data_IF_644018150096
#
_entry.id   IF_644018150096
#
_cell.length_a   1.000
_cell.length_b   1.000
_cell.length_c   1.000
_cell.angle_alpha   90.00
_cell.angle_beta   90.00
_cell.angle_gamma   90.00
#
_symmetry.space_group_name_H-M   'P 1'
#
loop_
_entity.id
_entity.type
_entity.pdbx_description
1 polymer ?
#
# COMPACT_ATOMS: atom_id res chain seq x y z
N UNK A 1 25.51 -45.59 -22.61
CA UNK A 1 25.85 -44.13 -23.41
C UNK A 1 24.36 -43.56 -23.36
N UNK A 2 23.82 -43.99 -24.32
CA UNK A 2 22.58 -43.06 -24.89
C UNK A 2 21.37 -42.87 -23.68
N UNK A 3 21.28 -44.09 -22.62
CA UNK A 3 20.11 -43.86 -21.06
C UNK A 3 21.13 -42.57 -20.43
N UNK A 4 21.54 -42.43 -20.24
CA UNK A 4 22.21 -41.25 -19.34
C UNK A 4 22.23 -40.04 -20.33
N UNK A 5 22.18 -39.98 -21.91
CA UNK A 5 22.11 -38.91 -22.89
C UNK A 5 20.81 -38.43 -22.19
N UNK A 6 19.70 -39.68 -22.13
CA UNK A 6 18.55 -38.97 -22.20
C UNK A 6 18.17 -38.58 -20.32
N UNK A 7 18.32 -38.93 -19.40
CA UNK A 7 18.46 -38.57 -18.42
C UNK A 7 19.15 -37.57 -18.09
N UNK A 8 20.16 -36.83 -18.81
CA UNK A 8 20.50 -35.61 -19.01
C UNK A 8 19.60 -34.52 -19.43
N UNK A 9 18.64 -35.19 -20.37
CA UNK A 9 17.92 -34.15 -21.54
C UNK A 9 16.59 -33.72 -21.02
N UNK A 10 15.84 -34.93 -20.15
CA UNK A 10 15.12 -34.55 -19.12
C UNK A 10 15.39 -33.52 -18.01
N UNK A 11 16.32 -34.29 -17.03
CA UNK A 11 17.37 -33.54 -15.98
C UNK A 11 16.82 -31.56 -16.59
N UNK A 12 17.44 -31.46 -17.74
CA UNK A 12 17.57 -29.79 -18.14
C UNK A 12 15.92 -29.45 -18.83
N UNK A 13 15.31 -30.00 -19.32
CA UNK A 13 13.72 -30.07 -19.83
C UNK A 13 13.18 -29.94 -18.49
N UNK A 14 13.25 -30.35 -17.18
CA UNK A 14 12.30 -30.05 -16.10
C UNK A 14 13.09 -28.93 -15.15
N UNK A 15 14.09 -28.82 -15.61
CA UNK A 15 14.94 -27.43 -14.80
C UNK A 15 14.42 -25.98 -15.01
N UNK A 16 14.03 -26.82 -16.65
CA UNK A 16 14.08 -25.17 -17.01
C UNK A 16 12.67 -24.86 -17.11
N UNK A 17 11.67 -25.59 -17.35
CA UNK A 17 10.35 -25.83 -16.58
C UNK A 17 10.10 -24.96 -15.42
N UNK A 18 10.95 -25.62 -14.63
CA UNK A 18 10.58 -25.12 -12.89
C UNK A 18 11.46 -23.80 -12.85
N UNK A 19 12.23 -22.79 -13.85
CA UNK A 19 12.31 -22.00 -13.58
C UNK A 19 11.52 -20.97 -14.39
N UNK A 20 11.11 -21.50 -15.55
CA UNK A 20 9.67 -20.48 -16.20
C UNK A 20 8.86 -20.27 -15.42
N UNK A 21 8.35 -21.19 -14.86
CA UNK A 21 7.04 -21.49 -13.46
C UNK A 21 6.99 -20.43 -12.67
N UNK A 22 8.96 -19.92 -11.88
CA UNK A 22 9.05 -19.52 -10.66
C UNK A 22 9.05 -18.38 -11.04
N UNK A 23 9.18 -17.70 -12.22
CA UNK A 23 9.69 -16.16 -12.37
C UNK A 23 7.93 -15.97 -13.43
N UNK A 24 7.11 -16.79 -14.32
CA UNK A 24 6.02 -16.34 -14.26
C UNK A 24 5.64 -16.23 -12.39
N UNK A 25 5.31 -17.28 -11.48
CA UNK A 25 4.98 -16.64 -10.46
C UNK A 25 5.59 -15.97 -9.81
N UNK A 26 6.34 -15.10 -9.94
CA UNK A 26 6.95 -14.34 -8.99
C UNK A 26 6.58 -13.39 -9.84
N UNK A 27 6.55 -12.54 -10.82
CA UNK A 27 5.56 -11.85 -11.84
C UNK A 27 4.16 -11.59 -11.67
N UNK A 28 3.59 -12.64 -11.07
CA UNK A 28 2.13 -12.93 -10.93
C UNK A 28 2.12 -12.50 -9.54
N UNK A 29 2.99 -12.63 -8.48
CA UNK A 29 2.91 -12.23 -6.98
C UNK A 29 3.13 -10.46 -7.05
N UNK A 30 4.17 -9.99 -7.67
CA UNK A 30 4.60 -8.69 -8.00
C UNK A 30 3.40 -7.51 -8.64
N UNK A 31 2.59 -8.05 -9.91
CA UNK A 31 1.81 -7.50 -10.04
C UNK A 31 0.34 -7.96 -8.83
N UNK A 32 0.07 -8.81 -8.09
CA UNK A 32 -0.84 -8.78 -7.21
C UNK A 32 -0.96 -8.03 -6.06
N UNK A 33 0.79 -7.67 -5.81
CA UNK A 33 1.12 -6.62 -4.48
C UNK A 33 0.55 -5.47 -5.18
N UNK A 34 1.14 -4.85 -6.00
CA UNK A 34 0.94 -3.81 -6.60
C UNK A 34 -0.65 -3.77 -6.84
N UNK A 35 -1.38 -4.83 -7.35
CA UNK A 35 -3.25 -4.26 -7.02
C UNK A 35 -3.92 -4.33 -5.94
N UNK A 36 -3.44 -4.77 -4.69
CA UNK A 36 -3.27 -5.19 -3.35
C UNK A 36 -2.89 -3.68 -2.98
N UNK A 37 -1.84 -3.16 -3.07
CA UNK A 37 -1.55 -1.92 -2.78
C UNK A 37 -2.02 -0.52 -3.40
N UNK A 38 -3.01 -0.57 -4.52
CA UNK A 38 -3.92 -0.19 -5.26
C UNK A 38 -4.98 -0.12 -4.60
N UNK A 39 -5.40 -0.58 -3.94
CA UNK A 39 -6.92 -1.62 -3.54
C UNK A 39 -7.76 -1.00 -2.63
N UNK A 40 -8.62 0.08 -2.55
CA UNK A 40 -9.20 0.43 -1.53
C UNK A 40 -7.90 1.55 -0.82
N UNK A 41 -7.14 2.28 -1.15
CA UNK A 41 -6.03 2.96 -0.65
C UNK A 41 -6.97 4.79 -0.51
N UNK A 42 -6.34 5.17 0.49
CA UNK A 42 -7.07 6.90 0.60
C UNK A 42 -5.85 7.44 1.14
N UNK A 43 -5.14 8.32 0.57
CA UNK A 43 -4.18 9.06 1.13
C UNK A 43 -5.06 10.56 2.21
N UNK A 44 -4.73 10.18 3.33
CA UNK A 44 -5.12 11.19 4.47
C UNK A 44 -4.21 12.08 4.77
N UNK A 45 -4.77 13.86 4.99
CA UNK A 45 -3.80 14.91 5.17
C UNK A 45 -4.37 15.49 6.58
N UNK A 46 -3.55 15.80 6.91
CA UNK A 46 -4.18 16.84 8.15
C UNK A 46 -2.87 18.31 7.89
N UNK A 47 -3.94 19.70 7.70
CA UNK A 47 -3.97 20.87 7.56
C UNK A 47 -3.91 21.75 8.59
N UNK A 48 -2.76 22.83 8.51
CA UNK A 48 -3.29 23.98 9.11
C UNK A 48 -3.93 25.59 8.26
N UNK A 49 -4.66 25.82 8.26
CA UNK A 49 -5.22 26.66 7.16
C UNK A 49 -4.92 28.05 7.96
N UNK A 50 -3.77 28.94 6.96
CA UNK A 50 -3.47 30.19 7.84
C UNK A 50 -4.58 31.47 7.21
N UNK A 51 -4.94 32.73 7.60
CA UNK A 51 -5.36 33.40 7.06
C UNK A 51 -4.83 34.91 7.32
N UNK A 52 -3.98 35.67 6.94
CA UNK A 52 -3.38 36.94 7.49
C UNK A 52 -4.59 37.80 6.96
N UNK A 53 -4.74 38.91 7.99
CA UNK A 53 -6.06 39.96 7.70
C UNK A 53 -5.49 41.05 7.30
N UNK A 54 -4.71 41.04 6.83
CA UNK A 54 -3.88 42.42 5.99
C UNK A 54 -3.87 42.97 7.34
N UNK A 55 -3.90 44.18 7.04
CA UNK A 55 -3.46 45.17 8.06
C UNK A 55 -4.57 46.52 8.43
N UNK A 56 -4.43 47.25 9.33
CA UNK A 56 -5.68 48.01 9.81
C UNK A 56 -4.81 49.77 9.85
N UNK A 57 -5.74 50.42 9.39
CA UNK A 57 -5.17 52.31 9.56
C UNK A 57 -5.33 52.40 10.55
N UNK A 58 -4.22 53.06 11.09
CA UNK A 58 -3.87 54.10 12.52
C UNK A 58 -3.55 55.40 11.88
N UNK A 59 -3.13 56.34 12.90
CA UNK A 59 -2.67 57.80 12.90
C UNK A 59 -1.43 57.91 12.05
N UNK A 60 -0.51 56.82 12.41
CA UNK A 60 0.83 56.31 11.85
C UNK A 60 1.26 55.72 10.61
N UNK A 61 0.28 55.38 10.15
CA UNK A 61 0.19 54.19 8.94
C UNK A 61 -0.86 53.28 8.63
N UNK A 62 -0.25 51.91 8.74
CA UNK A 62 -1.03 50.57 8.48
C UNK A 62 -0.48 49.31 9.29
N UNK A 63 -1.38 49.68 10.35
CA UNK A 63 -0.72 47.85 11.34
C UNK A 63 -1.23 47.00 11.01
N UNK A 64 -0.16 45.42 11.35
CA UNK A 64 -0.99 44.87 11.22
C UNK A 64 -1.60 43.93 11.83
N UNK A 65 -2.79 43.17 11.32
CA UNK A 65 -4.57 42.92 11.78
C UNK A 65 -3.54 41.08 12.35
N UNK A 66 -2.53 40.51 11.97
CA UNK A 66 -1.85 39.72 12.29
C UNK A 66 -2.50 38.30 11.26
N UNK A 67 -2.58 37.57 12.14
CA UNK A 67 -2.85 35.82 11.25
C UNK A 67 -3.65 35.10 11.91
N UNK A 68 -4.79 34.76 11.75
CA UNK A 68 -5.48 33.71 11.89
C UNK A 68 -5.43 32.45 11.48
N UNK A 69 -5.63 31.18 12.30
CA UNK A 69 -5.13 29.75 11.83
C UNK A 69 -6.15 28.66 12.63
N UNK A 70 -6.69 28.75 11.40
CA UNK A 70 -7.72 27.03 11.76
C UNK A 70 -6.92 26.04 11.57
N UNK A 71 -6.80 25.12 12.37
CA UNK A 71 -6.05 23.83 13.00
C UNK A 71 -6.41 23.08 13.01
N UNK A 72 -5.51 21.54 12.78
CA UNK A 72 -5.83 20.24 12.34
C UNK A 72 -6.73 19.62 11.84
N UNK A 73 -7.09 20.63 10.68
CA UNK A 73 -7.75 20.17 9.48
C UNK A 73 -8.04 18.64 8.93
N UNK A 74 -8.51 17.90 9.00
CA UNK A 74 -8.61 16.47 8.41
C UNK A 74 -9.19 16.30 7.45
N UNK A 75 -8.61 15.28 6.33
CA UNK A 75 -9.44 15.11 5.15
C UNK A 75 -8.78 14.38 4.16
N UNK A 76 -9.46 13.68 3.37
CA UNK A 76 -8.72 13.48 2.03
C UNK A 76 -7.69 14.52 1.46
N UNK A 77 -6.56 13.67 1.00
CA UNK A 77 -5.44 14.36 -0.20
C UNK A 77 -6.18 15.02 -0.71
N UNK A 78 -7.01 14.18 -1.32
CA UNK A 78 -7.61 14.41 -3.15
C UNK A 78 -8.89 15.61 -2.88
N UNK A 79 -9.19 15.20 -1.49
CA UNK A 79 -10.42 16.75 -1.51
C UNK A 79 -10.19 18.05 -1.08
N UNK A 80 -9.11 18.03 0.12
CA UNK A 80 -8.26 18.68 0.56
C UNK A 80 -7.56 19.92 -0.15
N UNK A 81 -6.48 19.26 -0.78
CA UNK A 81 -5.25 19.41 -1.79
C UNK A 81 -6.07 19.92 -3.17
N UNK A 82 -6.02 18.69 -3.63
CA UNK A 82 -6.18 18.39 -5.27
C UNK A 82 -7.37 19.42 -5.37
N UNK A 83 -8.35 19.23 -5.02
CA UNK A 83 -9.91 20.15 -5.19
C UNK A 83 -10.22 21.57 -4.85
N UNK A 84 -8.83 21.74 -4.02
CA UNK A 84 -8.74 23.13 -3.20
C UNK A 84 -9.59 23.04 -1.94
N UNK A 85 -10.13 22.71 -1.61
CA UNK A 85 -11.36 22.25 -0.61
C UNK A 85 -10.57 22.95 0.90
N UNK A 86 -9.36 23.25 1.22
CA UNK A 86 -8.98 23.80 2.17
C UNK A 86 -9.53 25.07 2.20
N UNK A 87 -9.22 25.97 1.25
CA UNK A 87 -10.19 27.19 0.75
C UNK A 87 -11.15 27.42 2.01
N UNK A 88 -12.15 26.57 2.18
CA UNK A 88 -13.52 26.40 3.18
C UNK A 88 -13.01 26.95 4.35
N UNK A 89 -11.89 26.25 4.95
CA UNK A 89 -11.23 26.83 6.01
C UNK A 89 -10.59 27.65 6.43
N UNK A 90 -10.73 28.48 5.13
CA UNK A 90 -9.99 29.76 5.98
C UNK A 90 -11.06 30.96 6.44
N UNK A 91 -10.27 32.22 7.18
CA UNK A 91 -11.64 32.69 7.81
C UNK A 91 -11.26 34.48 7.46
N UNK A 92 -13.19 34.53 6.45
CA UNK A 92 -12.78 35.76 6.19
C UNK A 92 -13.51 37.02 7.04
N UNK A 93 -13.66 36.32 8.20
CA UNK A 93 -13.56 37.88 9.81
C UNK A 93 -12.95 38.14 9.41
N UNK A 94 -12.28 38.72 8.92
CA UNK A 94 -10.70 40.05 8.89
C UNK A 94 -11.12 41.48 8.84
N UNK A 95 -11.52 42.26 9.79
CA UNK A 95 -12.06 43.71 9.83
C UNK A 95 -10.97 44.95 9.61
N UNK A 96 -10.12 44.87 8.48
CA UNK A 96 -9.22 45.46 8.12
C UNK A 96 -9.11 46.07 6.82
N UNK A 97 -8.47 46.96 6.86
CA UNK A 97 -8.73 48.37 6.03
C UNK A 97 -7.74 48.63 4.98
N UNK A 98 -6.48 48.34 4.87
CA UNK A 98 -4.91 48.04 4.60
C UNK A 98 -4.65 46.53 4.21
N UNK A 99 -4.28 46.34 2.65
CA UNK A 99 -3.66 44.95 2.06
C UNK A 99 -5.15 44.22 1.62
N UNK A 100 -4.62 43.39 1.11
CA UNK A 100 -5.33 42.18 0.36
C UNK A 100 -5.53 40.87 1.92
N UNK A 101 -6.17 40.05 1.56
CA UNK A 101 -6.29 38.67 2.47
C UNK A 101 -5.33 38.00 1.45
N UNK A 102 -4.56 37.24 2.04
CA UNK A 102 -3.62 36.27 1.55
C UNK A 102 -4.05 35.11 2.67
N UNK A 103 -3.91 33.72 1.97
CA UNK A 103 -4.70 32.51 2.34
C UNK A 103 -3.62 31.80 2.03
N UNK A 104 -2.97 30.83 3.08
CA UNK A 104 -2.29 29.55 2.22
C UNK A 104 -2.41 28.57 3.87
N UNK A 105 -2.05 26.89 3.36
CA UNK A 105 -1.88 26.31 3.86
C UNK A 105 -0.83 25.36 4.45
N UNK A 106 -0.47 24.80 5.55
CA UNK A 106 0.80 24.02 5.92
C UNK A 106 0.67 22.21 6.12
N UNK A 107 0.80 21.65 5.48
CA UNK A 107 0.32 20.18 5.76
C UNK A 107 1.27 19.68 7.01
N UNK A 108 0.37 19.27 8.25
CA UNK A 108 1.31 19.18 9.49
C UNK A 108 1.10 17.49 9.65
N UNK A 109 0.46 17.11 8.95
CA UNK A 109 0.76 15.49 9.02
C UNK A 109 -0.04 14.83 7.30
N UNK A 110 0.41 13.73 7.22
CA UNK A 110 -0.14 12.49 5.77
C UNK A 110 0.32 11.45 6.13
N UNK A 111 -0.85 10.57 6.02
CA UNK A 111 -0.75 8.96 6.14
C UNK A 111 -1.47 8.49 5.24
N UNK A 112 -1.63 6.96 5.39
CA UNK A 112 -1.95 6.32 3.87
C UNK A 112 -2.74 5.10 4.49
N UNK A 113 -4.68 5.20 4.30
CA UNK A 113 -4.82 3.86 5.11
C UNK A 113 -5.62 3.12 4.19
N UNK A 114 -5.48 1.84 4.14
CA UNK A 114 -6.26 0.76 3.10
C UNK A 114 -7.16 0.13 3.51
N UNK A 115 -8.02 -0.11 2.83
CA UNK A 115 -9.59 -0.33 3.29
C UNK A 115 -9.85 -1.97 3.31
N UNK A 116 -9.70 -2.34 4.46
CA UNK A 116 -9.94 -3.53 4.90
C UNK A 116 -10.71 -4.27 4.30
N UNK A 117 -10.34 -5.72 4.07
CA UNK A 117 -10.67 -6.45 2.92
C UNK A 117 -10.82 -6.43 1.21
N UNK A 118 -10.71 -5.33 0.54
CA UNK A 118 -10.17 -4.97 -0.62
C UNK A 118 -9.02 -5.42 -1.60
N UNK A 119 -7.82 -5.27 -0.40
CA UNK A 119 -6.49 -5.76 -0.80
C UNK A 119 -6.54 -7.47 -0.98
N UNK A 120 -6.55 -7.97 -0.12
CA UNK A 120 -6.56 -9.54 -0.08
C UNK A 120 -7.83 -10.59 -1.68
N UNK A 121 -8.33 -9.67 -1.80
CA UNK A 121 -9.39 -10.01 -3.04
C UNK A 121 -8.71 -9.62 -4.22
N UNK A 122 -8.04 -7.93 -4.18
CA UNK A 122 -7.41 -7.54 -5.47
C UNK A 122 -6.35 -8.73 -5.83
N UNK A 123 -5.19 -8.99 -4.36
CA UNK A 123 -4.29 -9.68 -4.71
C UNK A 123 -4.60 -11.50 -5.20
N UNK A 124 -5.70 -11.79 -4.76
CA UNK A 124 -5.98 -13.37 -5.13
C UNK A 124 -6.55 -13.26 -6.55
N UNK A 125 -7.38 -11.78 -7.55
CA UNK A 125 -7.83 -11.99 -8.77
C UNK A 125 -6.60 -11.74 -9.58
N UNK A 126 -6.12 -10.81 -8.95
CA UNK A 126 -4.82 -9.84 -9.82
C UNK A 126 -3.68 -11.58 -10.45
N UNK A 127 -3.27 -12.25 -9.34
CA UNK A 127 -2.22 -13.49 -9.30
C UNK A 127 -2.70 -14.75 -9.89
N UNK A 128 -4.55 -14.96 -10.13
CA UNK A 128 -4.97 -15.90 -10.68
C UNK A 128 -4.84 -15.30 -11.90
N UNK A 129 -5.42 -14.12 -12.52
CA UNK A 129 -4.98 -13.49 -13.91
C UNK A 129 -3.74 -13.67 -14.39
N UNK A 130 -2.81 -13.72 -13.68
CA UNK A 130 -1.74 -13.83 -14.37
C UNK A 130 -0.85 -15.25 -14.03
N UNK A 131 -1.62 -16.29 -13.70
CA UNK A 131 -1.21 -17.35 -13.43
C UNK A 131 -0.40 -18.40 -14.46
N UNK A 132 0.59 -19.02 -13.27
CA UNK A 132 1.99 -19.48 -13.89
C UNK A 132 1.53 -20.77 -14.65
N UNK A 133 1.90 -20.71 -16.53
CA UNK A 133 1.63 -22.35 -17.38
C UNK A 133 1.35 -23.43 -17.20
N UNK A 134 2.75 -23.17 -16.55
CA UNK A 134 3.09 -24.34 -15.56
C UNK A 134 2.49 -25.48 -14.58
N UNK A 135 2.53 -24.60 -13.89
CA UNK A 135 1.62 -25.32 -12.26
C UNK A 135 0.41 -25.47 -12.70
N UNK A 136 0.62 -26.94 -11.89
CA UNK A 136 -0.95 -27.81 -11.33
C UNK A 136 -1.52 -27.25 -10.63
N UNK A 137 -1.23 -26.75 -9.92
CA UNK A 137 -1.56 -25.50 -8.72
C UNK A 137 -0.90 -24.35 -8.22
N UNK A 138 -1.42 -23.01 -8.14
CA UNK A 138 -0.80 -21.70 -8.19
C UNK A 138 -1.60 -21.31 -6.92
N UNK A 139 -1.49 -20.34 -6.09
CA UNK A 139 -2.21 -19.71 -5.31
C UNK A 139 -1.85 -18.83 -4.51
N UNK A 140 -2.47 -17.77 -4.09
CA UNK A 140 -2.26 -16.99 -2.89
C UNK A 140 -1.92 -17.68 -1.50
N UNK A 141 -0.96 -17.53 -0.47
CA UNK A 141 -1.68 -18.49 0.65
C UNK A 141 -1.10 -17.14 1.81
N UNK A 142 -0.97 -15.65 1.47
CA UNK A 142 -0.92 -15.01 2.86
C UNK A 142 -1.16 -13.49 1.42
N UNK A 143 -1.96 -12.65 2.64
CA UNK A 143 -2.29 -10.84 2.18
C UNK A 143 -1.65 -10.53 3.65
N UNK A 144 -0.53 -9.89 3.80
CA UNK A 144 0.00 -9.03 4.86
C UNK A 144 -0.31 -7.66 4.65
N UNK A 145 -1.25 -6.77 4.88
CA UNK A 145 -1.88 -5.62 5.05
C UNK A 145 -0.83 -4.65 6.30
N UNK A 146 0.23 -3.52 5.72
CA UNK A 146 0.73 -2.70 7.06
C UNK A 146 -0.18 -1.48 6.99
N UNK A 147 -1.44 -1.62 7.63
CA UNK A 147 -2.20 -0.19 7.92
C UNK A 147 -1.95 0.48 8.81
N UNK A 148 -2.45 2.20 9.01
CA UNK A 148 -2.53 2.79 9.86
C UNK A 148 -4.19 3.10 10.19
N UNK A 149 -4.64 2.79 11.65
CA UNK A 149 -3.80 3.04 13.11
C UNK A 149 -3.96 1.55 12.81
N UNK A 150 -2.84 0.49 13.57
CA UNK A 150 -2.38 -0.64 13.24
C UNK A 150 -3.24 -1.63 13.93
N UNK A 151 -3.79 -2.40 13.39
CA UNK A 151 -3.86 -4.09 14.13
C UNK A 151 -3.17 -4.77 13.39
N UNK A 152 -2.69 -5.86 13.77
CA UNK A 152 -1.72 -6.64 12.51
C UNK A 152 -3.06 -7.85 12.18
N UNK A 153 -3.47 -7.55 10.74
CA UNK A 153 -4.15 -8.64 10.14
C UNK A 153 -3.41 -9.53 9.54
N UNK A 154 -3.15 -10.43 9.58
CA UNK A 154 -2.55 -11.19 8.65
C UNK A 154 -3.68 -12.30 8.19
N UNK A 155 -4.45 -11.85 7.39
CA UNK A 155 -5.69 -12.76 6.50
C UNK A 155 -4.70 -14.01 5.74
N UNK A 156 -4.73 -15.05 6.42
CA UNK A 156 -4.75 -15.95 5.69
C UNK A 156 -6.01 -16.83 4.87
N UNK A 157 -5.94 -17.02 3.67
CA UNK A 157 -6.85 -17.70 2.61
C UNK A 157 -7.10 -18.82 2.98
N UNK A 158 -7.36 -19.84 3.72
CA UNK A 158 -8.19 -20.60 3.81
C UNK A 158 -9.56 -20.68 3.04
N UNK A 159 -9.56 -21.30 1.84
CA UNK A 159 -10.72 -20.86 1.44
C UNK A 159 -12.07 -21.55 1.93
N UNK A 160 -12.76 -21.91 2.91
CA UNK A 160 -13.62 -21.84 3.70
C UNK A 160 -14.20 -20.90 4.53
N UNK A 161 -15.04 -20.58 3.91
CA UNK A 161 -16.35 -19.07 4.30
C UNK A 161 -15.53 -17.92 4.65
N UNK A 162 -16.13 -17.23 3.16
CA UNK A 162 -15.97 -15.48 3.10
C UNK A 162 -17.35 -15.06 3.13
N UNK A 163 -18.17 -15.67 4.24
CA UNK A 163 -19.79 -15.36 4.39
C UNK A 163 -19.79 -14.26 5.77
N UNK A 164 -18.99 -14.08 6.70
CA UNK A 164 -19.60 -13.34 8.07
C UNK A 164 -18.12 -12.44 8.43
N UNK A 165 -18.73 -11.24 8.25
CA UNK A 165 -17.76 -9.96 9.11
C UNK A 165 -18.58 -8.82 7.95
N UNK A 166 -19.40 -8.67 7.45
CA UNK A 166 -20.15 -6.94 7.02
C UNK A 166 -20.79 -6.99 8.01
N UNK A 167 -20.46 -6.14 9.21
CA UNK A 167 -21.01 -5.58 9.99
C UNK A 167 -20.40 -4.48 10.73
N UNK A 168 -20.87 -3.02 10.45
CA UNK A 168 -20.68 -1.93 10.91
C UNK A 168 -18.90 -0.98 10.58
N UNK A 169 -18.79 -0.46 9.90
CA UNK A 169 -17.74 0.40 9.80
C UNK A 169 -17.98 1.75 10.80
N UNK A 170 -17.95 1.56 12.03
CA UNK A 170 -17.27 2.69 12.66
C UNK A 170 -16.24 3.32 12.62
N UNK A 171 -16.13 4.34 12.21
CA UNK A 171 -14.72 5.49 11.75
C UNK A 171 -14.75 5.69 13.32
N UNK A 172 -13.81 5.52 14.23
CA UNK A 172 -13.44 5.92 15.17
C UNK A 172 -12.26 7.16 15.28
N UNK A 173 -11.97 8.06 14.68
CA UNK A 173 -10.74 9.28 14.91
C UNK A 173 -10.39 9.75 16.06
N UNK A 174 -9.11 8.42 15.97
CA UNK A 174 -8.41 8.99 17.30
C UNK A 174 -7.19 9.71 17.05
N UNK A 175 -6.76 10.59 18.11
CA UNK A 175 -5.50 11.36 17.24
C UNK A 175 -4.21 10.55 17.80
N UNK A 176 -3.41 10.73 16.37
CA UNK A 176 -2.54 9.42 16.53
C UNK A 176 -1.01 10.34 17.27
N UNK A 177 -0.99 8.43 17.60
CA UNK A 177 0.40 8.88 18.69
C UNK A 177 1.80 8.48 18.31
N UNK A 178 2.86 9.15 18.63
CA UNK A 178 3.79 9.25 17.00
C UNK A 178 4.88 8.14 17.45
N UNK A 179 4.37 6.84 17.46
CA UNK A 179 5.13 5.26 17.57
C UNK A 179 4.56 4.48 16.56
N UNK A 180 3.30 4.98 15.86
CA UNK A 180 2.84 4.14 14.78
C UNK A 180 3.59 4.68 13.93
N UNK A 181 3.94 5.47 13.26
CA UNK A 181 5.01 6.29 12.24
C UNK A 181 6.59 5.16 12.42
N UNK A 182 6.26 4.29 13.65
CA UNK A 182 7.83 3.80 13.76
C UNK A 182 8.00 2.54 12.80
N UNK A 183 6.87 2.09 12.39
CA UNK A 183 6.89 0.94 12.01
C UNK A 183 7.62 0.77 10.54
N UNK A 184 9.01 0.55 10.16
CA UNK A 184 9.35 0.73 8.86
C UNK A 184 8.74 0.16 7.46
N UNK A 185 7.92 -1.22 7.84
CA UNK A 185 7.08 -1.91 6.59
C UNK A 185 5.96 -1.27 6.65
N UNK A 186 5.88 0.08 7.18
CA UNK A 186 4.67 1.01 6.62
C UNK A 186 4.71 1.79 5.78
N UNK A 187 3.91 1.75 4.84
CA UNK A 187 2.48 1.67 4.08
C UNK A 187 3.41 0.60 3.55
N UNK A 188 2.53 -0.68 3.17
CA UNK A 188 3.06 -1.77 2.38
C UNK A 188 2.10 -2.73 2.13
N UNK A 189 1.83 -3.39 1.34
CA UNK A 189 1.18 -4.92 0.87
C UNK A 189 1.79 -6.31 0.71
N UNK A 190 2.23 -7.14 1.68
CA UNK A 190 3.32 -7.98 0.88
C UNK A 190 2.04 -9.57 0.62
N UNK A 191 1.96 -9.86 -0.22
CA UNK A 191 1.77 -11.10 -1.12
C UNK A 191 2.85 -12.16 -1.12
N UNK A 192 2.51 -13.25 -0.37
CA UNK A 192 2.96 -14.53 -0.60
C UNK A 192 2.43 -15.76 -1.12
N UNK A 193 3.18 -16.13 -2.26
CA UNK A 193 2.20 -17.25 -3.06
C UNK A 193 2.72 -18.34 -3.38
N UNK A 194 2.26 -19.44 -3.95
CA UNK A 194 3.16 -20.96 -3.81
C UNK A 194 2.77 -21.13 -5.13
N UNK A 195 3.16 -22.39 -6.15
CA UNK A 195 3.09 -22.39 -7.38
C UNK A 195 3.75 -24.00 -7.46
N UNK A 196 3.16 -24.84 -7.38
CA UNK A 196 3.31 -26.60 -7.76
C UNK A 196 3.39 -26.86 -9.11
N UNK A 197 4.54 -27.34 -9.68
CA UNK A 197 4.70 -28.19 -10.99
C UNK A 197 4.70 -29.20 -10.78
N UNK A 198 3.88 -29.69 -11.57
CA UNK A 198 3.93 -31.95 -12.09
C UNK A 198 5.13 -32.08 -13.09
N UNK A 199 5.97 -32.76 -12.57
CA UNK A 199 6.61 -33.34 -13.23
C UNK A 199 6.35 -34.30 -15.06
N UNK A 200 7.00 -34.14 -15.71
CA UNK A 200 6.66 -34.54 -16.83
C UNK A 200 6.88 -36.24 -17.02
N UNK A 201 7.87 -36.27 -16.15
CA UNK A 201 8.79 -37.83 -16.02
C UNK A 201 7.94 -38.58 -14.67
N UNK A 202 7.04 -38.19 -14.50
CA UNK A 202 6.41 -38.92 -13.14
C UNK A 202 6.48 -40.64 -13.59
N UNK A 203 7.12 -41.09 -12.22
CA UNK A 203 7.48 -43.07 -12.83
C UNK A 203 8.73 -42.95 -13.39
N UNK A 204 9.58 -42.02 -13.92
CA UNK A 204 10.78 -42.22 -14.58
C UNK A 204 12.02 -42.58 -13.80
N UNK A 205 11.93 -43.76 -12.86
CA UNK A 205 13.29 -44.16 -12.50
C UNK A 205 13.23 -43.72 -11.06
N UNK A 206 11.82 -42.95 -10.42
CA UNK A 206 11.81 -42.40 -9.54
C UNK A 206 12.78 -40.93 -9.20
N UNK A 207 13.35 -40.82 -10.10
CA UNK A 207 14.50 -39.69 -10.12
C UNK A 207 13.91 -38.45 -10.23
N UNK A 208 12.80 -38.51 -10.67
CA UNK A 208 11.99 -36.36 -11.20
C UNK A 208 10.81 -36.79 -9.82
N UNK A 209 10.81 -35.71 -9.24
CA UNK A 209 9.45 -35.06 -8.02
C UNK A 209 8.98 -34.05 -8.45
N UNK A 210 7.94 -33.74 -8.03
CA UNK A 210 7.20 -32.63 -8.04
C UNK A 210 7.95 -31.20 -7.26
N UNK A 211 7.98 -30.17 -7.78
CA UNK A 211 8.47 -28.80 -7.69
C UNK A 211 7.75 -27.91 -7.38
N UNK A 212 8.12 -27.28 -6.07
CA UNK A 212 7.32 -25.96 -5.47
C UNK A 212 8.33 -24.56 -5.49
N UNK A 213 7.78 -23.58 -5.96
CA UNK A 213 8.31 -22.31 -5.76
C UNK A 213 7.09 -21.55 -5.45
N UNK A 214 7.78 -21.80 -3.84
CA UNK A 214 7.44 -20.03 -2.66
C UNK A 214 7.90 -18.52 -3.46
N UNK A 215 7.22 -17.44 -3.72
CA UNK A 215 7.57 -16.00 -4.34
C UNK A 215 7.10 -15.52 -3.56
N UNK A 216 7.11 -14.13 -2.96
CA UNK A 216 7.11 -13.11 -2.18
C UNK A 216 7.24 -12.01 -3.33
N UNK A 217 6.15 -11.27 -2.97
CA UNK A 217 6.29 -9.69 -3.53
C UNK A 217 5.68 -8.65 -2.90
N UNK A 218 6.22 -7.75 -2.54
CA UNK A 218 5.85 -6.35 -1.71
C UNK A 218 4.88 -5.19 -2.57
N UNK A 219 3.97 -4.81 -2.68
CA UNK A 219 3.34 -3.20 -3.33
C UNK A 219 3.76 -2.32 -2.11
N UNK A 220 4.53 -1.34 -2.41
CA UNK A 220 4.84 -0.48 -1.76
C UNK A 220 3.61 1.13 -1.91
N UNK A 221 3.37 1.99 -1.64
CA UNK A 221 3.00 3.22 -1.45
C UNK A 221 3.83 4.00 -1.25
N UNK A 222 4.13 5.23 -1.45
CA UNK A 222 4.88 6.26 -1.37
C UNK A 222 3.90 6.97 -0.86
N UNK A 223 4.70 8.37 0.18
CA UNK A 223 4.23 9.37 0.65
C UNK A 223 5.46 10.38 0.94
N UNK A 224 5.70 11.46 0.82
CA UNK A 224 6.30 12.53 1.34
C UNK A 224 6.02 13.21 2.68
N UNK A 225 6.91 12.85 3.35
CA UNK A 225 6.62 13.54 4.78
C UNK A 225 6.75 14.78 4.84
N UNK A 226 6.08 15.56 5.17
CA UNK A 226 5.56 16.90 5.54
C UNK A 226 7.12 17.57 6.71
N UNK A 227 7.34 16.56 7.54
CA UNK A 227 8.34 16.82 8.25
C UNK A 227 9.56 17.26 7.97
N UNK A 228 10.19 16.21 7.50
CA UNK A 228 11.71 16.30 6.32
C UNK A 228 11.53 16.48 5.15
N UNK A 229 9.93 16.43 4.48
CA UNK A 229 9.96 16.59 2.94
C UNK A 229 10.72 15.34 2.39
N UNK A 230 10.66 14.39 3.19
CA UNK A 230 11.47 12.57 2.09
C UNK A 230 10.23 12.24 1.85
N UNK A 231 10.86 11.33 0.95
CA UNK A 231 10.01 10.53 0.73
C UNK A 231 9.98 9.44 1.30
N UNK A 232 8.96 8.26 1.92
CA UNK A 232 9.25 7.30 2.95
C UNK A 232 8.82 6.28 1.95
N UNK A 233 9.72 5.28 1.85
CA UNK A 233 9.29 3.61 1.28
C UNK A 233 9.31 2.79 2.11
N UNK A 234 8.53 1.77 2.60
CA UNK A 234 8.57 0.36 3.14
C UNK A 234 10.14 -0.21 2.35
N UNK A 235 11.05 -0.99 3.63
CA UNK A 235 12.23 -1.42 3.05
C UNK A 235 12.12 -2.73 2.26
N UNK A 236 12.67 -3.51 0.96
CA UNK A 236 12.71 -4.34 0.89
C UNK A 236 12.58 -5.54 1.65
N UNK A 237 12.56 -5.72 2.98
CA UNK A 237 13.09 -6.76 3.70
C UNK A 237 11.48 -7.80 4.26
N UNK A 238 10.59 -6.49 3.73
CA UNK A 238 8.89 -7.63 3.94
C UNK A 238 8.82 -8.99 3.28
N UNK A 239 9.55 -9.16 2.53
CA UNK A 239 9.67 -10.63 1.80
C UNK A 239 10.92 -11.49 2.37
N UNK A 240 11.24 -11.31 3.86
CA UNK A 240 12.44 -12.57 4.24
C UNK A 240 11.73 -13.84 4.67
N UNK A 241 12.14 -14.77 4.09
CA UNK A 241 11.58 -16.02 4.53
C UNK A 241 11.07 -16.26 5.96
N UNK A 242 9.97 -16.79 6.59
CA UNK A 242 9.69 -16.95 7.70
C UNK A 242 9.92 -18.47 8.07
#
# INVERSE_FOLDING_TARGET
MIVVLIIAFAGLTEFGRYLIMREQAQTAADAAALAAATSGTKTWVKIDVYTYCGASRTKDGCESCGTRVVRGVIGTERDLIDRGEWIRYTTPQCECSCGGLQTWYEIVDRWVEYKRGDQAQAAGRFFQANRPTFAETADVRSVEVRRYPTVWETVRQDYAHIDYLNANPHYVTYPVPDDLRQDPFYPSVVVRAEAWMKTLWDGFLGIFRDRKANVCAQGDTFYQDPQTGRWIKPPDEACVPR
#
